data_IF_610502870332
#
_entry.id   IF_610502870332
#
_cell.length_a   1.000
_cell.length_b   1.000
_cell.length_c   1.000
_cell.angle_alpha   90.00
_cell.angle_beta   90.00
_cell.angle_gamma   90.00
#
_symmetry.space_group_name_H-M   'P 1'
#
loop_
_entity.id
_entity.type
_entity.pdbx_description
1 polymer ?
#
# COMPACT_ATOMS: atom_id res chain seq x y z
N UNK A 1 25.87 56.35 13.22
CA UNK A 1 25.60 55.36 11.83
C UNK A 1 25.68 53.72 12.26
N UNK A 2 24.38 53.74 12.38
CA UNK A 2 24.99 52.05 13.29
C UNK A 2 24.92 51.52 11.21
N UNK A 3 26.04 50.47 10.82
CA UNK A 3 26.00 49.54 9.79
C UNK A 3 26.08 48.37 10.69
N UNK A 4 24.72 47.90 11.12
CA UNK A 4 24.10 47.10 10.84
C UNK A 4 24.35 46.03 10.20
N UNK A 5 25.34 46.00 9.27
CA UNK A 5 25.32 44.67 8.48
C UNK A 5 25.30 43.32 9.37
N UNK A 6 23.23 42.94 9.02
CA UNK A 6 23.24 41.81 9.83
C UNK A 6 24.18 40.49 8.87
N UNK A 7 24.98 39.53 9.32
CA UNK A 7 25.98 38.81 8.74
C UNK A 7 24.63 37.97 8.32
N UNK A 8 24.50 37.51 7.05
CA UNK A 8 23.67 36.88 6.59
C UNK A 8 25.00 35.43 6.50
N UNK A 9 24.84 34.60 7.43
CA UNK A 9 25.33 33.22 7.23
C UNK A 9 24.28 32.76 6.35
N UNK A 10 24.87 32.43 5.34
CA UNK A 10 24.32 31.72 4.12
C UNK A 10 24.27 29.94 4.97
N UNK A 11 22.17 29.84 5.37
CA UNK A 11 22.46 28.87 5.96
C UNK A 11 23.34 27.13 5.38
N UNK A 12 23.60 26.52 5.95
CA UNK A 12 24.50 25.57 5.61
C UNK A 12 23.92 24.64 4.36
N UNK A 13 24.36 24.23 3.18
CA UNK A 13 23.41 23.57 2.62
C UNK A 13 23.49 21.84 2.93
N UNK A 14 23.81 21.62 3.86
CA UNK A 14 23.96 19.82 4.07
C UNK A 14 22.42 19.85 4.85
N UNK A 15 21.83 20.73 5.38
CA UNK A 15 20.06 20.39 5.46
C UNK A 15 19.07 20.23 4.50
N UNK A 16 19.72 20.96 3.15
CA UNK A 16 18.73 20.99 1.98
C UNK A 16 19.27 19.74 0.95
N UNK A 17 20.69 19.49 1.18
CA UNK A 17 20.93 17.98 0.58
C UNK A 17 20.07 16.72 1.42
N UNK A 18 20.03 16.38 2.88
CA UNK A 18 19.96 15.66 3.65
C UNK A 18 18.19 15.59 2.83
N UNK A 19 17.20 17.11 3.19
CA UNK A 19 16.09 17.09 2.80
C UNK A 19 15.63 16.05 1.05
N UNK A 20 16.55 16.89 0.67
CA UNK A 20 16.31 16.30 -1.29
C UNK A 20 16.73 14.27 -1.21
N UNK A 21 17.65 14.01 -0.27
CA UNK A 21 17.55 12.86 -0.30
C UNK A 21 16.70 12.35 0.81
N UNK A 22 16.00 12.55 1.66
CA UNK A 22 15.17 11.96 2.32
C UNK A 22 13.58 11.96 1.52
N UNK A 23 13.86 13.27 0.14
CA UNK A 23 12.47 13.16 -0.77
C UNK A 23 12.26 12.06 -1.76
N UNK A 24 13.83 12.42 -1.82
CA UNK A 24 14.16 10.85 -3.45
C UNK A 24 13.95 9.54 -2.75
N UNK A 25 14.31 9.56 -1.37
CA UNK A 25 13.79 8.11 -1.12
C UNK A 25 12.32 7.96 -0.53
N UNK A 26 11.42 8.69 -0.04
CA UNK A 26 10.08 9.07 -0.21
C UNK A 26 9.29 8.10 -1.50
N UNK A 27 9.69 9.23 -2.48
CA UNK A 27 9.15 9.02 -3.74
C UNK A 27 9.31 7.90 -4.62
N UNK A 28 10.79 7.27 -4.36
CA UNK A 28 10.57 5.49 -4.32
C UNK A 28 10.18 4.43 -3.47
N UNK A 29 9.77 4.70 -2.66
CA UNK A 29 9.16 3.75 -1.41
C UNK A 29 7.75 4.07 -2.15
N UNK A 30 6.71 5.12 -2.29
CA UNK A 30 5.76 5.00 -2.77
C UNK A 30 5.65 4.55 -4.44
N UNK A 31 6.66 4.81 -5.30
CA UNK A 31 6.45 4.05 -6.54
C UNK A 31 6.72 2.46 -6.33
N UNK A 32 7.38 2.14 -5.59
CA UNK A 32 7.47 0.84 -5.34
C UNK A 32 6.45 0.06 -4.86
N UNK A 33 5.49 0.89 -3.88
CA UNK A 33 4.40 0.49 -2.91
C UNK A 33 3.42 0.41 -4.36
N UNK A 34 3.13 1.18 -4.68
CA UNK A 34 2.14 1.48 -6.05
C UNK A 34 2.34 0.79 -7.07
N UNK A 35 3.49 0.78 -7.53
CA UNK A 35 3.84 -0.53 -8.66
C UNK A 35 3.76 -1.78 -8.06
N UNK A 36 4.30 -2.45 -6.64
CA UNK A 36 4.27 -3.68 -6.31
C UNK A 36 2.66 -3.99 -6.32
N UNK A 37 1.66 -3.17 -5.86
CA UNK A 37 0.20 -3.03 -5.94
C UNK A 37 -0.74 -3.83 -7.22
N UNK A 38 -0.26 -2.28 -8.21
CA UNK A 38 -0.35 -3.08 -9.83
C UNK A 38 -0.18 -4.57 -10.49
N UNK A 39 1.30 -4.41 -9.61
CA UNK A 39 1.51 -5.48 -10.59
C UNK A 39 0.82 -6.83 -9.48
N UNK A 40 0.18 -7.36 -8.51
CA UNK A 40 -0.22 -8.23 -7.74
C UNK A 40 -2.07 -8.02 -8.19
N UNK A 41 -2.20 -6.87 -9.12
CA UNK A 41 -3.73 -6.77 -9.20
C UNK A 41 -3.51 -7.32 -11.01
N UNK A 42 -2.37 -6.72 -11.57
CA UNK A 42 -2.09 -7.75 -12.65
C UNK A 42 -2.19 -9.29 -12.64
N UNK A 43 -1.29 -9.56 -11.68
CA UNK A 43 -1.27 -10.98 -11.68
C UNK A 43 -2.46 -11.91 -10.86
N UNK A 44 -3.20 -11.49 -10.41
CA UNK A 44 -4.61 -11.68 -9.89
C UNK A 44 -5.61 -12.15 -11.55
N UNK A 45 -5.37 -10.78 -12.14
CA UNK A 45 -6.40 -11.03 -13.15
C UNK A 45 -6.02 -12.03 -13.94
N UNK A 46 -4.47 -12.25 -14.22
CA UNK A 46 -4.11 -13.34 -15.15
C UNK A 46 -4.60 -14.62 -14.32
N UNK A 47 -4.57 -14.53 -13.31
CA UNK A 47 -4.57 -16.10 -12.63
C UNK A 47 -5.91 -16.39 -12.12
N UNK A 48 -6.83 -15.87 -11.66
CA UNK A 48 -8.44 -15.88 -11.50
C UNK A 48 -9.51 -15.61 -12.48
N UNK A 49 -8.92 -14.25 -13.44
CA UNK A 49 -9.83 -13.65 -14.55
C UNK A 49 -9.95 -14.41 -15.54
N UNK A 50 -9.47 -15.36 -15.98
CA UNK A 50 -9.36 -16.75 -16.84
C UNK A 50 -11.06 -17.29 -16.89
N UNK A 51 -11.69 -17.99 -18.22
CA UNK A 51 -12.58 -18.59 -18.08
C UNK A 51 -12.96 -20.01 -17.64
N UNK A 52 -11.58 -20.41 -17.58
CA UNK A 52 -11.07 -21.93 -16.66
C UNK A 52 -11.46 -21.85 -15.15
N UNK A 53 -10.59 -20.58 -14.78
CA UNK A 53 -11.26 -19.91 -13.32
C UNK A 53 -13.26 -19.77 -13.13
N UNK A 54 -13.32 -19.09 -14.11
CA UNK A 54 -15.13 -19.22 -13.86
C UNK A 54 -15.81 -19.72 -14.01
N UNK A 55 -15.30 -21.04 -14.67
CA UNK A 55 -16.06 -22.44 -14.73
C UNK A 55 -15.86 -23.37 -13.59
N UNK A 56 -14.43 -23.40 -12.83
CA UNK A 56 -14.29 -23.62 -11.66
C UNK A 56 -15.49 -23.28 -10.69
N UNK A 57 -15.30 -22.41 -10.33
CA UNK A 57 -16.92 -21.52 -9.68
C UNK A 57 -17.31 -21.73 -9.79
N UNK A 58 -18.27 -21.71 -11.09
CA UNK A 58 -19.41 -22.53 -11.52
C UNK A 58 -19.75 -23.70 -11.18
N UNK A 59 -18.61 -24.51 -11.44
CA UNK A 59 -18.83 -25.91 -10.70
C UNK A 59 -19.17 -26.37 -9.35
N UNK A 60 -18.11 -25.49 -8.84
CA UNK A 60 -18.00 -25.40 -7.16
C UNK A 60 -19.78 -25.19 -6.71
N UNK A 61 -20.21 -23.60 -7.24
CA UNK A 61 -21.79 -23.57 -6.66
C UNK A 61 -22.66 -24.50 -6.66
N UNK A 62 -22.56 -24.87 -7.98
CA UNK A 62 -23.51 -26.43 -8.47
C UNK A 62 -23.34 -27.27 -7.22
N UNK A 63 -21.89 -27.64 -6.86
CA UNK A 63 -21.79 -28.49 -5.71
C UNK A 63 -22.06 -28.09 -4.62
N UNK A 64 -22.15 -27.04 -4.15
CA UNK A 64 -22.96 -26.52 -2.99
C UNK A 64 -24.22 -26.58 -2.87
N UNK A 65 -25.10 -26.45 -3.94
CA UNK A 65 -26.62 -25.81 -3.96
C UNK A 65 -26.63 -27.43 -4.07
N UNK A 66 -26.73 -28.33 -4.54
CA UNK A 66 -26.54 -29.90 -4.66
C UNK A 66 -26.50 -30.14 -3.34
N UNK A 67 -25.15 -29.79 -2.03
CA UNK A 67 -24.90 -30.32 -1.28
C UNK A 67 -26.06 -29.54 0.21
N UNK A 68 -26.86 -28.51 -0.38
CA UNK A 68 -27.71 -27.77 0.59
C UNK A 68 -29.21 -28.36 0.33
N UNK A 69 -29.43 -29.45 -0.29
CA UNK A 69 -30.42 -30.23 -0.68
C UNK A 69 -30.06 -31.65 0.42
N UNK A 70 -29.24 -32.10 0.49
CA UNK A 70 -29.11 -33.21 1.54
C UNK A 70 -29.14 -32.57 2.86
N UNK A 71 -29.93 -33.73 3.60
CA UNK A 71 -30.10 -33.40 4.96
C UNK A 71 -29.02 -33.33 6.12
N UNK A 72 -27.76 -32.59 5.55
CA UNK A 72 -26.92 -32.00 6.81
C UNK A 72 -27.22 -31.08 7.88
N UNK A 73 -26.65 -31.61 8.98
CA UNK A 73 -26.55 -30.47 10.07
C UNK A 73 -26.59 -28.75 10.13
N UNK A 74 -25.80 -28.82 8.81
CA UNK A 74 -24.87 -27.70 8.39
C UNK A 74 -25.17 -27.02 6.90
N UNK A 75 -26.46 -26.10 6.84
CA UNK A 75 -27.22 -25.58 5.25
C UNK A 75 -25.86 -24.67 5.25
N UNK A 76 -25.05 -24.97 4.00
CA UNK A 76 -24.61 -23.59 3.76
C UNK A 76 -25.23 -22.61 3.11
N UNK A 77 -25.13 -21.26 3.09
CA UNK A 77 -25.76 -20.47 2.33
C UNK A 77 -25.06 -20.46 0.89
N UNK A 78 -25.79 -20.44 -0.28
CA UNK A 78 -25.16 -20.16 -1.29
C UNK A 78 -24.63 -19.02 -1.49
N UNK A 79 -23.36 -19.10 -2.14
CA UNK A 79 -23.32 -17.49 -2.06
C UNK A 79 -23.60 -16.24 -3.26
N UNK A 80 -23.73 -15.56 -2.48
CA UNK A 80 -24.99 -14.17 -3.54
C UNK A 80 -23.76 -13.82 -4.68
N UNK A 81 -22.48 -13.90 -5.00
CA UNK A 81 -21.50 -13.76 -5.99
C UNK A 81 -21.30 -14.23 -6.72
N UNK A 82 -21.80 -13.81 -8.17
CA UNK A 82 -21.72 -14.13 -9.26
C UNK A 82 -19.94 -14.37 -9.83
N UNK A 83 -18.93 -13.62 -8.84
CA UNK A 83 -17.89 -14.06 -9.66
C UNK A 83 -17.10 -14.62 -8.47
N UNK A 84 -15.54 -14.87 -8.72
CA UNK A 84 -15.03 -15.50 -7.61
C UNK A 84 -14.52 -13.93 -6.33
N UNK A 85 -14.39 -14.66 -4.75
CA UNK A 85 -14.67 -13.78 -4.34
C UNK A 85 -13.08 -12.78 -3.84
N UNK A 86 -11.68 -13.84 -4.27
CA UNK A 86 -10.80 -13.14 -4.70
C UNK A 86 -10.80 -12.53 -5.89
N UNK A 87 -11.74 -12.30 -7.11
CA UNK A 87 -11.84 -11.17 -7.96
C UNK A 87 -12.54 -9.46 -7.49
N UNK A 88 -13.94 -10.36 -6.90
CA UNK A 88 -14.46 -8.96 -6.45
C UNK A 88 -13.11 -8.06 -5.23
N UNK A 89 -12.34 -8.73 -4.22
CA UNK A 89 -11.74 -8.21 -3.71
C UNK A 89 -10.70 -7.17 -4.38
N UNK A 90 -9.77 -8.00 -5.01
CA UNK A 90 -8.78 -7.28 -6.04
C UNK A 90 -9.20 -6.45 -7.19
N UNK A 91 -10.67 -6.34 -7.26
CA UNK A 91 -10.99 -5.57 -8.23
C UNK A 91 -12.08 -4.36 -7.89
N UNK A 92 -12.71 -4.69 -7.13
CA UNK A 92 -13.64 -3.33 -7.11
C UNK A 92 -13.19 -2.80 -5.66
N UNK A 93 -12.39 -3.25 -4.83
CA UNK A 93 -11.35 -2.86 -3.32
C UNK A 93 -10.05 -2.59 -3.90
N UNK A 94 -9.68 -2.43 -5.05
CA UNK A 94 -8.48 -2.06 -5.46
C UNK A 94 -8.03 -0.41 -4.97
N UNK A 95 -8.90 0.20 -5.20
CA UNK A 95 -8.42 1.93 -4.64
C UNK A 95 -8.40 2.15 -3.57
N UNK A 96 -9.09 1.51 -2.39
CA UNK A 96 -9.26 1.43 -1.14
C UNK A 96 -8.06 0.87 -0.67
N UNK A 97 -7.79 -0.55 -0.91
CA UNK A 97 -6.49 -0.88 -0.62
C UNK A 97 -5.36 -0.79 -0.98
N UNK A 98 -5.05 0.54 -2.08
CA UNK A 98 -4.00 1.21 -2.50
C UNK A 98 -4.17 2.60 -1.11
N UNK A 99 -5.28 3.01 -1.42
CA UNK A 99 -5.19 4.55 -0.88
C UNK A 99 -4.84 4.02 0.90
N UNK A 100 -5.39 2.97 1.50
CA UNK A 100 -4.75 2.88 3.13
C UNK A 100 -3.61 2.31 3.29
N UNK A 101 -2.53 1.49 1.66
CA UNK A 101 -1.51 1.54 1.58
C UNK A 101 -0.24 2.35 1.33
N UNK A 102 -0.60 3.55 0.79
CA UNK A 102 0.02 4.74 0.63
C UNK A 102 -0.32 5.28 2.16
N UNK A 103 -1.50 5.59 2.12
CA UNK A 103 -1.72 6.33 3.87
C UNK A 103 -1.00 6.07 4.73
N UNK A 104 -0.96 4.30 5.30
CA UNK A 104 0.19 4.51 6.32
C UNK A 104 1.42 4.25 6.11
N UNK A 105 2.09 4.31 4.55
CA UNK A 105 3.47 4.47 4.34
C UNK A 105 3.85 5.43 4.37
N UNK A 106 2.84 6.59 4.34
CA UNK A 106 3.27 7.93 4.32
C UNK A 106 3.21 8.02 5.88
N UNK A 107 2.62 7.60 6.79
CA UNK A 107 2.62 7.81 8.45
C UNK A 107 3.58 7.27 8.99
N UNK A 108 4.45 5.72 8.47
CA UNK A 108 5.56 5.38 8.70
C UNK A 108 6.92 5.93 8.40
N UNK A 109 6.84 6.42 6.89
CA UNK A 109 7.91 7.21 6.73
C UNK A 109 8.07 8.69 7.45
N UNK A 110 6.52 9.14 7.82
CA UNK A 110 6.86 10.58 8.51
C UNK A 110 7.40 10.19 9.64
N UNK A 111 7.20 9.16 9.86
CA UNK A 111 7.43 8.94 12.02
C UNK A 111 8.90 8.62 12.39
N UNK A 112 9.25 8.13 10.92
CA UNK A 112 10.67 7.27 10.72
C UNK A 112 11.70 8.94 10.15
N UNK A 113 11.25 9.85 9.53
CA UNK A 113 11.92 10.80 9.29
C UNK A 113 12.06 11.64 10.46
N UNK A 114 10.98 11.77 10.79
CA UNK A 114 10.77 12.97 12.32
C UNK A 114 11.85 12.38 13.15
N UNK A 115 12.18 10.71 12.88
CA UNK A 115 12.92 10.26 14.53
C UNK A 115 14.56 10.56 13.55
N UNK A 116 14.57 10.60 12.57
CA UNK A 116 16.00 10.52 12.00
C UNK A 116 16.26 11.92 12.00
N UNK A 117 15.57 12.65 11.90
CA UNK A 117 15.89 14.20 12.05
C UNK A 117 16.15 14.57 13.29
N UNK A 118 15.66 14.02 14.57
CA UNK A 118 15.77 14.31 15.64
C UNK A 118 17.54 13.47 16.05
N UNK A 119 17.87 12.43 15.17
CA UNK A 119 19.12 11.89 15.55
C UNK A 119 20.00 12.58 15.26
N UNK A 120 19.95 13.26 14.09
CA UNK A 120 20.87 13.69 13.22
C UNK A 120 21.08 15.30 13.85
N UNK A 121 20.24 15.91 14.13
CA UNK A 121 19.70 17.18 14.59
C UNK A 121 20.52 17.26 16.39
N UNK A 122 20.67 16.01 16.94
CA UNK A 122 21.04 15.81 18.51
C UNK A 122 22.71 16.74 18.42
N UNK A 123 22.66 17.70 19.32
CA UNK A 123 24.12 18.22 19.65
C UNK A 123 25.18 17.42 19.57
N UNK A 124 25.14 16.03 20.28
CA UNK A 124 26.00 15.34 20.62
C UNK A 124 26.54 14.63 19.91
N UNK A 125 27.05 14.86 18.37
CA UNK A 125 27.52 13.87 17.24
C UNK A 125 28.37 14.41 17.08
N UNK A 126 29.22 15.57 17.86
CA UNK A 126 30.33 16.42 17.53
C UNK A 126 31.69 16.37 18.28
N UNK A 127 31.58 15.14 19.74
CA UNK A 127 32.42 14.97 20.55
C UNK A 127 33.09 13.72 20.07
#
# INVERSE_FOLDING_TARGET
MPDSLVNYEPKSPTHLKLKLVLLAIYILLLAAVIGGLFLTQSWSRQTFGNQAAQQEWETWVEAVEAQDTSDSSVRRRPPKSPAPPALVLLNDFFGQCLGISVLLTTVLYASLAYFLYGVIASPGADD
#
